data_IF_315796619803
#
_entry.id   IF_315796619803
#
_cell.length_a   1.000
_cell.length_b   1.000
_cell.length_c   1.000
_cell.angle_alpha   90.00
_cell.angle_beta   90.00
_cell.angle_gamma   90.00
#
_symmetry.space_group_name_H-M   'P 1'
#
loop_
_entity.id
_entity.type
_entity.pdbx_description
1 polymer ?
#
# COMPACT_ATOMS: atom_id res chain seq x y z
N UNK A 1 -5.27 -28.71 -1.10
CA UNK A 1 -4.20 -29.37 -2.00
C UNK A 1 -4.68 -28.59 -3.10
N UNK A 2 -3.78 -27.58 -3.54
CA UNK A 2 -4.07 -26.64 -4.52
C UNK A 2 -2.48 -27.08 -5.71
N UNK A 3 -2.74 -28.02 -7.07
CA UNK A 3 -1.57 -28.22 -7.55
C UNK A 3 -1.37 -27.23 -8.57
N UNK A 4 -2.25 -26.84 -8.92
CA UNK A 4 -1.95 -25.43 -10.18
C UNK A 4 -2.49 -24.31 -9.33
N UNK A 5 -1.93 -24.43 -8.01
CA UNK A 5 -1.10 -22.54 -7.33
C UNK A 5 -0.32 -21.82 -7.77
N UNK A 6 0.57 -22.93 -8.26
CA UNK A 6 1.63 -22.41 -8.83
C UNK A 6 2.03 -21.52 -10.39
N UNK A 7 1.37 -22.08 -11.09
CA UNK A 7 0.60 -21.99 -12.52
C UNK A 7 0.21 -20.43 -12.31
N UNK A 8 -1.12 -19.85 -11.46
CA UNK A 8 -2.16 -19.12 -11.27
C UNK A 8 -0.90 -17.63 -10.54
N UNK A 9 -0.12 -18.08 -10.03
CA UNK A 9 0.79 -16.46 -9.16
C UNK A 9 1.88 -15.86 -10.52
N UNK A 10 2.00 -14.82 -10.24
CA UNK A 10 2.85 -14.10 -10.51
C UNK A 10 4.07 -13.26 -10.15
N UNK A 11 4.81 -14.49 -9.60
CA UNK A 11 5.85 -14.16 -8.27
C UNK A 11 6.72 -12.19 -8.44
N UNK A 12 6.77 -12.25 -9.95
CA UNK A 12 7.14 -10.80 -10.07
C UNK A 12 6.58 -9.64 -9.80
N UNK A 13 4.99 -9.63 -9.21
CA UNK A 13 4.22 -8.48 -8.97
C UNK A 13 4.65 -7.89 -7.72
N UNK A 14 4.91 -6.29 -8.46
CA UNK A 14 5.31 -5.65 -7.05
C UNK A 14 4.27 -4.95 -6.87
N UNK A 15 4.49 -4.53 -5.50
CA UNK A 15 3.44 -3.05 -5.30
C UNK A 15 3.73 -1.95 -5.43
N UNK A 16 3.11 -1.26 -6.30
CA UNK A 16 3.75 0.32 -6.82
C UNK A 16 2.81 1.38 -5.44
N UNK A 17 1.70 0.70 -5.01
CA UNK A 17 1.38 1.62 -4.17
C UNK A 17 -0.35 1.86 -4.56
N UNK A 18 -0.66 3.01 -3.69
CA UNK A 18 -0.27 4.02 -2.85
C UNK A 18 0.05 3.06 -1.56
N UNK A 19 1.20 3.46 -1.46
CA UNK A 19 1.73 2.62 0.04
C UNK A 19 1.42 3.81 0.89
N UNK A 20 1.37 3.18 2.29
CA UNK A 20 0.84 3.68 3.95
C UNK A 20 2.47 5.27 3.49
N UNK A 21 3.17 4.98 3.94
CA UNK A 21 4.76 5.96 3.93
C UNK A 21 4.83 6.75 2.76
N UNK A 22 3.75 6.51 1.37
CA UNK A 22 4.04 7.60 0.65
C UNK A 22 2.78 8.57 1.13
N UNK A 23 1.78 8.31 2.08
CA UNK A 23 1.26 9.42 2.96
C UNK A 23 1.52 10.46 3.67
N UNK A 24 2.66 10.15 4.54
CA UNK A 24 3.45 10.44 5.31
C UNK A 24 4.14 11.35 4.41
N UNK A 25 5.21 10.63 3.07
CA UNK A 25 6.14 11.45 2.63
C UNK A 25 4.94 12.41 1.62
N UNK A 26 3.88 12.74 0.72
CA UNK A 26 3.45 12.96 -0.08
C UNK A 26 2.77 14.10 0.96
N UNK A 27 2.19 14.49 2.33
CA UNK A 27 1.67 15.18 2.92
C UNK A 27 -0.01 14.93 2.34
N UNK A 28 -0.43 14.15 2.51
CA UNK A 28 -1.58 14.06 2.09
C UNK A 28 -3.03 14.81 2.96
N UNK A 29 -3.68 15.62 2.56
CA UNK A 29 -4.31 16.18 3.50
C UNK A 29 -5.14 15.61 4.53
N UNK A 30 -5.24 15.50 5.83
CA UNK A 30 -6.03 14.73 6.75
C UNK A 30 -7.65 14.62 6.46
N UNK A 31 -8.22 15.34 5.38
CA UNK A 31 -9.43 14.88 5.26
C UNK A 31 -9.80 14.59 4.30
N UNK A 32 -8.64 14.18 3.60
CA UNK A 32 -8.99 13.03 2.60
C UNK A 32 -8.15 11.40 3.19
N UNK A 33 -7.85 11.50 4.58
CA UNK A 33 -7.42 9.95 5.12
C UNK A 33 -8.81 9.43 6.12
N UNK A 34 -8.95 8.35 5.73
CA UNK A 34 -10.17 7.40 6.62
C UNK A 34 -9.58 6.75 7.85
N UNK A 35 -9.76 6.76 8.82
CA UNK A 35 -9.79 5.87 9.93
C UNK A 35 -10.13 4.47 9.50
N UNK A 36 -8.80 3.84 10.05
CA UNK A 36 -9.34 2.13 9.65
C UNK A 36 -10.55 1.93 10.88
N UNK A 37 -11.23 0.92 10.33
CA UNK A 37 -12.44 0.39 10.92
C UNK A 37 -11.56 -0.67 12.21
N UNK A 38 -12.39 -1.55 12.87
CA UNK A 38 -11.85 -2.67 13.57
C UNK A 38 -12.22 -3.76 12.20
N UNK A 39 -12.65 -3.70 11.21
CA UNK A 39 -12.70 -4.88 10.42
C UNK A 39 -11.01 -4.89 9.46
N UNK A 40 -10.92 -3.41 8.78
CA UNK A 40 -9.40 -3.38 8.50
C UNK A 40 -8.25 -3.95 9.38
N UNK A 41 -8.73 -3.67 11.35
CA UNK A 41 -7.71 -3.67 11.80
C UNK A 41 -7.52 -5.62 11.93
N UNK A 42 -8.57 -6.12 11.62
CA UNK A 42 -8.28 -7.49 11.94
C UNK A 42 -8.35 -8.11 11.02
N UNK A 43 -8.22 -7.47 9.70
CA UNK A 43 -7.65 -7.71 8.21
C UNK A 43 -6.30 -7.61 8.21
N UNK A 44 -5.80 -6.32 8.57
CA UNK A 44 -4.18 -6.05 8.85
C UNK A 44 -3.56 -7.08 10.04
N UNK A 45 -4.12 -7.01 10.81
CA UNK A 45 -3.43 -8.15 12.16
C UNK A 45 -3.43 -9.80 11.23
N UNK A 46 -4.68 -9.91 10.61
CA UNK A 46 -4.43 -11.24 9.93
C UNK A 46 -3.44 -11.32 8.89
N UNK A 47 -3.20 -10.33 8.19
CA UNK A 47 -2.50 -10.38 7.15
C UNK A 47 -0.96 -10.28 7.62
N UNK A 48 -0.36 -9.93 8.29
CA UNK A 48 0.75 -10.11 9.34
C UNK A 48 0.80 -11.01 9.89
N UNK A 49 0.68 -11.88 10.21
CA UNK A 49 0.43 -13.45 10.20
C UNK A 49 0.67 -14.54 9.25
N UNK A 50 0.65 -14.09 7.94
CA UNK A 50 0.51 -15.12 6.82
C UNK A 50 2.28 -15.15 6.85
N UNK A 51 2.66 -16.50 6.66
CA UNK A 51 3.63 -16.58 6.13
C UNK A 51 4.75 -15.82 4.84
N UNK A 52 3.79 -15.43 3.89
CA UNK A 52 4.54 -14.82 2.59
C UNK A 52 4.47 -13.84 2.89
N UNK A 53 3.77 -13.10 4.37
CA UNK A 53 4.15 -11.76 4.42
C UNK A 53 5.33 -11.24 5.67
N UNK A 54 5.75 -12.67 6.04
CA UNK A 54 7.06 -12.20 7.21
C UNK A 54 8.16 -12.40 6.40
N UNK A 55 7.98 -13.06 4.93
CA UNK A 55 9.20 -13.26 3.76
C UNK A 55 9.45 -12.20 3.11
N UNK A 56 8.10 -11.15 2.91
CA UNK A 56 9.00 -9.74 2.33
C UNK A 56 8.77 -8.77 3.53
N UNK A 57 9.88 -8.10 4.18
CA UNK A 57 9.95 -6.99 5.10
C UNK A 57 9.87 -6.12 4.74
N UNK A 58 9.60 -5.72 3.31
CA UNK A 58 9.18 -3.65 3.47
C UNK A 58 7.64 -3.99 3.49
N UNK A 59 6.97 -5.08 2.93
CA UNK A 59 5.41 -5.78 3.08
C UNK A 59 5.23 -5.32 4.37
N UNK A 60 5.64 -5.66 5.12
CA UNK A 60 5.77 -5.72 6.72
C UNK A 60 5.97 -4.68 7.16
N UNK A 61 6.76 -3.51 7.14
CA UNK A 61 6.92 -2.81 7.53
C UNK A 61 5.94 -1.69 6.81
N UNK A 62 5.46 -1.77 5.82
CA UNK A 62 4.14 -1.09 5.01
C UNK A 62 2.92 -0.96 6.29
N UNK A 63 2.79 -2.69 5.94
CA UNK A 63 1.56 -2.73 6.86
C UNK A 63 1.72 -2.33 8.75
N UNK A 64 2.63 -2.25 8.98
CA UNK A 64 3.33 -1.92 10.29
C UNK A 64 3.15 -0.12 10.46
N UNK A 65 3.24 0.31 9.71
CA UNK A 65 2.91 1.77 9.55
C UNK A 65 1.95 2.00 9.04
N UNK A 66 1.02 1.75 8.40
CA UNK A 66 -0.44 1.28 8.66
C UNK A 66 -1.82 1.38 9.98
N UNK A 67 -0.90 0.15 10.58
CA UNK A 67 -0.96 0.08 12.28
C UNK A 67 -0.51 1.37 12.54
N UNK A 68 0.44 1.72 12.26
CA UNK A 68 0.56 2.94 13.57
C UNK A 68 -0.17 4.05 13.19
N UNK A 69 0.08 4.39 11.98
CA UNK A 69 -1.35 6.03 11.67
C UNK A 69 -2.39 5.51 11.91
N UNK A 70 -3.02 4.31 12.05
CA UNK A 70 -4.40 4.46 12.24
C UNK A 70 -5.40 4.87 10.69
N UNK A 71 -4.84 5.13 9.47
CA UNK A 71 -5.70 5.57 8.65
C UNK A 71 -5.17 4.61 7.70
N UNK A 72 -6.34 5.05 6.45
CA UNK A 72 -6.12 4.58 4.83
C UNK A 72 -6.32 5.93 4.44
N UNK A 73 -6.14 5.49 2.64
CA UNK A 73 -6.45 6.73 1.97
C UNK A 73 -6.63 5.41 0.43
N UNK A 74 -7.98 6.70 -0.24
CA UNK A 74 -8.16 6.05 -1.72
C UNK A 74 -6.88 6.47 -2.45
N UNK A 75 -6.92 5.55 -3.54
CA UNK A 75 -5.68 6.46 -4.53
C UNK A 75 -6.01 8.03 -5.04
N UNK A 76 -7.39 7.98 -5.30
CA UNK A 76 -8.03 9.46 -5.56
C UNK A 76 -8.17 10.38 -5.00
N UNK A 77 -7.39 9.95 -3.52
CA UNK A 77 -6.85 11.24 -2.94
C UNK A 77 -5.66 12.24 -2.92
N UNK A 78 -5.14 11.37 -3.79
CA UNK A 78 -3.97 12.26 -4.48
C UNK A 78 -5.12 13.40 -5.24
N UNK A 79 -5.62 13.41 -5.58
CA UNK A 79 -6.10 14.68 -6.50
C UNK A 79 -6.34 15.84 -5.55
N UNK A 80 -6.79 15.45 -4.34
CA UNK A 80 -6.36 17.05 -3.43
C UNK A 80 -5.11 17.47 -3.47
N UNK A 81 -3.76 16.87 -3.54
CA UNK A 81 -2.32 17.70 -4.26
C UNK A 81 -2.71 18.45 -4.93
N UNK A 82 -2.99 17.83 -6.33
CA UNK A 82 -3.33 18.89 -7.96
C UNK A 82 -4.29 17.57 -8.52
N UNK A 83 -4.93 17.95 -9.68
CA UNK A 83 -5.96 17.03 -9.84
C UNK A 83 -5.47 15.69 -10.75
N UNK A 84 -4.20 16.42 -11.21
CA UNK A 84 -3.45 14.82 -12.60
C UNK A 84 -2.10 14.86 -11.80
N UNK A 85 -1.98 15.21 -10.36
CA UNK A 85 -0.95 14.61 -9.48
C UNK A 85 -1.19 12.90 -9.58
N UNK A 86 -1.65 12.28 -9.75
CA UNK A 86 -1.02 10.88 -9.98
C UNK A 86 -0.72 10.08 -11.23
N UNK A 87 -1.01 11.15 -12.50
CA UNK A 87 -0.69 10.61 -13.55
C UNK A 87 0.50 11.64 -14.24
N UNK A 88 0.85 12.21 -13.54
CA UNK A 88 1.79 13.54 -14.24
C UNK A 88 2.85 13.37 -13.07
N UNK A 89 3.03 13.04 -11.87
CA UNK A 89 3.78 13.19 -10.76
C UNK A 89 3.91 11.75 -10.25
N UNK A 90 2.90 11.34 -9.07
CA UNK A 90 3.23 10.04 -8.62
C UNK A 90 3.60 8.96 -9.59
N UNK A 91 2.96 8.44 -10.56
CA UNK A 91 3.14 6.92 -11.26
C UNK A 91 4.60 7.30 -11.99
N UNK A 92 4.58 8.21 -12.57
CA UNK A 92 6.51 8.64 -13.75
C UNK A 92 7.28 8.27 -12.08
N UNK A 93 6.84 9.22 -11.51
CA UNK A 93 8.57 9.10 -10.52
C UNK A 93 8.55 7.68 -10.07
N UNK A 94 7.18 6.99 -9.26
CA UNK A 94 7.67 5.46 -8.73
C UNK A 94 8.15 4.52 -9.80
N UNK A 95 7.46 5.17 -10.91
CA UNK A 95 8.45 4.04 -11.97
C UNK A 95 9.66 4.13 -12.54
N UNK A 96 10.04 5.37 -12.32
CA UNK A 96 11.68 5.77 -12.60
C UNK A 96 12.70 5.46 -11.56
N UNK A 97 11.97 5.81 -10.26
CA UNK A 97 13.15 5.37 -9.29
C UNK A 97 12.49 4.43 -8.86
N UNK A 98 12.00 3.29 -9.07
CA UNK A 98 12.15 1.88 -8.45
C UNK A 98 10.79 2.08 -6.99
N UNK A 99 10.10 2.52 -6.64
CA UNK A 99 9.62 3.11 -6.04
C UNK A 99 8.32 2.19 -5.39
N UNK A 100 8.39 0.73 -5.78
CA UNK A 100 7.76 -0.54 -5.32
C UNK A 100 8.10 -1.65 -4.40
N UNK A 101 7.32 -2.41 -3.74
CA UNK A 101 7.85 -3.02 -3.09
C UNK A 101 7.01 -4.33 -3.36
#
# INVERSE_FOLDING_TARGET
MSFEARSLTVPSVMWLGLLPSDLQRLRVPRDSLIPLTKRDESKLNSLLKRPYVASQPDWQKEMELMQQSQVKAEIQSLASIAPDFLTNIYLPNKLRYGGWV
#
